data_IF_391695140329
#
_entry.id   IF_391695140329
#
_cell.length_a   1.000
_cell.length_b   1.000
_cell.length_c   1.000
_cell.angle_alpha   90.00
_cell.angle_beta   90.00
_cell.angle_gamma   90.00
#
_symmetry.space_group_name_H-M   'P 1'
#
loop_
_entity.id
_entity.type
_entity.pdbx_description
1 polymer ?
#
# COMPACT_ATOMS: atom_id res chain seq x y z
N UNK A 1 -14.95 -10.85 -45.63
CA UNK A 1 -13.73 -9.94 -45.88
C UNK A 1 -13.88 -8.26 -45.33
N UNK A 2 -13.24 -8.15 -44.40
CA UNK A 2 -13.75 -6.52 -43.73
C UNK A 2 -13.33 -5.85 -42.66
N UNK A 3 -12.06 -6.23 -42.92
CA UNK A 3 -10.84 -5.04 -42.55
C UNK A 3 -11.08 -4.54 -40.71
N UNK A 4 -9.86 -5.64 -40.03
CA UNK A 4 -9.71 -4.93 -38.32
C UNK A 4 -9.10 -3.30 -38.46
N UNK A 5 -10.00 -2.65 -37.40
CA UNK A 5 -9.31 -1.79 -37.07
C UNK A 5 -8.75 -1.66 -35.50
N UNK A 6 -7.83 -2.28 -35.57
CA UNK A 6 -7.13 -1.68 -34.00
C UNK A 6 -6.61 -0.67 -34.16
N UNK A 7 -7.30 0.54 -33.49
CA UNK A 7 -6.24 1.61 -33.05
C UNK A 7 -6.32 1.24 -31.97
N UNK A 8 -4.73 1.40 -31.50
CA UNK A 8 -4.50 1.17 -30.10
C UNK A 8 -4.68 2.74 -29.18
N UNK A 9 -5.14 2.40 -27.79
CA UNK A 9 -5.26 3.15 -26.78
C UNK A 9 -4.04 3.42 -26.31
N UNK A 10 -3.61 4.74 -26.78
CA UNK A 10 -2.21 5.40 -26.03
C UNK A 10 -2.51 5.78 -24.46
N UNK A 11 -2.33 5.09 -23.51
CA UNK A 11 -2.03 4.71 -22.38
C UNK A 11 -1.23 5.02 -21.64
N UNK A 12 -0.90 6.52 -21.87
CA UNK A 12 -0.02 7.61 -20.71
C UNK A 12 0.43 8.81 -20.88
N UNK A 13 -0.79 9.13 -20.90
CA UNK A 13 -0.53 11.32 -21.86
C UNK A 13 -0.23 11.70 -20.25
N UNK A 14 1.42 11.57 -20.09
CA UNK A 14 2.03 12.64 -19.70
C UNK A 14 3.65 12.63 -20.45
N UNK A 15 4.42 13.61 -20.96
CA UNK A 15 5.46 14.19 -21.92
C UNK A 15 5.87 12.80 -22.16
N UNK A 16 5.88 12.24 -23.91
CA UNK A 16 5.98 10.48 -24.06
C UNK A 16 7.94 10.49 -23.22
N UNK A 17 7.79 9.88 -22.77
CA UNK A 17 9.07 9.43 -22.01
C UNK A 17 9.62 8.26 -22.64
N UNK A 18 10.61 8.67 -23.31
CA UNK A 18 11.51 8.09 -24.39
C UNK A 18 12.22 6.84 -22.93
N UNK A 19 11.87 5.65 -22.53
CA UNK A 19 12.64 4.78 -21.77
C UNK A 19 13.51 3.74 -23.13
N UNK A 20 14.99 3.72 -22.33
CA UNK A 20 15.68 2.74 -23.07
C UNK A 20 15.35 1.18 -22.93
N UNK A 21 15.86 0.66 -23.65
CA UNK A 21 15.84 -1.31 -23.52
C UNK A 21 16.55 -1.62 -22.87
N UNK A 22 16.38 -1.95 -21.80
CA UNK A 22 17.15 -3.10 -21.32
C UNK A 22 17.40 -4.35 -21.48
N UNK A 23 18.74 -4.45 -22.24
CA UNK A 23 19.20 -5.91 -22.25
C UNK A 23 19.52 -6.35 -21.05
N UNK A 24 19.71 -7.96 -21.74
CA UNK A 24 20.16 -9.18 -20.64
C UNK A 24 21.34 -9.20 -19.76
N UNK A 25 22.45 -8.30 -20.19
CA UNK A 25 23.80 -8.42 -19.99
C UNK A 25 23.71 -6.88 -18.96
N UNK A 26 22.70 -6.12 -18.41
CA UNK A 26 22.61 -5.33 -18.28
C UNK A 26 21.60 -5.32 -16.81
N UNK A 27 20.55 -6.52 -16.56
CA UNK A 27 19.86 -7.06 -16.01
C UNK A 27 20.58 -7.63 -14.95
N UNK A 28 21.77 -8.51 -15.41
CA UNK A 28 22.36 -9.70 -14.76
C UNK A 28 23.29 -8.60 -13.54
N UNK A 29 24.03 -7.38 -14.59
CA UNK A 29 24.33 -6.36 -13.92
C UNK A 29 23.99 -6.02 -13.00
N UNK A 30 22.92 -5.16 -13.36
CA UNK A 30 21.77 -4.41 -11.98
C UNK A 30 21.70 -5.36 -11.16
N UNK A 31 21.04 -6.83 -10.99
CA UNK A 31 20.79 -7.56 -10.54
C UNK A 31 21.69 -7.72 -9.01
N UNK A 32 23.14 -7.79 -9.85
CA UNK A 32 24.13 -8.18 -8.64
C UNK A 32 24.94 -6.89 -7.99
N UNK A 33 24.30 -5.93 -8.50
CA UNK A 33 24.36 -4.24 -8.15
C UNK A 33 23.66 -3.93 -7.06
N UNK A 34 22.37 -4.30 -7.26
CA UNK A 34 21.22 -3.89 -6.40
C UNK A 34 21.22 -4.80 -4.67
N UNK A 35 21.75 -5.69 -5.06
CA UNK A 35 21.95 -6.64 -3.80
C UNK A 35 22.89 -6.04 -2.53
N UNK A 36 22.59 -5.62 -1.28
CA UNK A 36 22.86 -5.23 -0.18
C UNK A 36 24.10 -5.65 0.32
N UNK A 37 25.05 -5.06 0.53
CA UNK A 37 26.06 -6.00 1.65
C UNK A 37 26.01 -5.80 2.84
N UNK A 38 25.53 -6.90 3.27
CA UNK A 38 25.36 -7.09 4.86
C UNK A 38 26.71 -6.53 5.60
N UNK A 39 28.11 -6.46 5.27
CA UNK A 39 29.59 -6.18 5.55
C UNK A 39 29.98 -4.64 5.95
N UNK A 40 28.56 -3.94 5.31
CA UNK A 40 29.00 -2.65 5.39
C UNK A 40 27.87 -1.82 5.89
N UNK A 41 28.18 -0.15 6.14
CA UNK A 41 27.25 0.48 7.19
C UNK A 41 25.61 0.20 5.94
N UNK A 42 24.70 -0.13 7.08
CA UNK A 42 23.30 0.14 6.29
C UNK A 42 22.93 1.26 5.93
N UNK A 43 23.08 2.60 5.96
CA UNK A 43 22.77 3.92 5.43
C UNK A 43 23.38 4.09 4.19
N UNK A 44 24.80 3.28 3.94
CA UNK A 44 25.43 3.85 2.80
C UNK A 44 24.52 2.89 2.04
N UNK A 45 24.74 1.81 2.65
CA UNK A 45 24.06 0.81 1.51
C UNK A 45 22.73 1.04 0.86
N UNK A 46 21.85 1.68 1.74
CA UNK A 46 20.58 1.90 1.46
C UNK A 46 20.29 3.11 0.82
N UNK A 47 21.31 4.23 0.56
CA UNK A 47 21.82 5.33 0.06
C UNK A 47 21.76 4.87 -1.62
N UNK A 48 23.14 4.15 -1.74
CA UNK A 48 23.32 3.27 -3.05
C UNK A 48 21.97 2.48 -3.37
N UNK A 49 21.85 1.59 -2.87
CA UNK A 49 20.36 0.75 -3.43
C UNK A 49 19.46 1.85 -3.75
N UNK A 50 18.80 2.55 -3.33
CA UNK A 50 17.82 3.28 -3.65
C UNK A 50 18.17 4.59 -4.89
N UNK A 51 19.27 4.94 -4.88
CA UNK A 51 19.80 5.79 -5.91
C UNK A 51 19.93 4.92 -7.21
N UNK A 52 20.65 3.69 -7.06
CA UNK A 52 20.65 2.97 -8.20
C UNK A 52 18.91 2.40 -8.81
N UNK A 53 18.13 2.25 -7.63
CA UNK A 53 16.87 1.81 -8.24
C UNK A 53 15.93 3.46 -8.96
N UNK A 54 16.10 3.81 -8.85
CA UNK A 54 15.42 5.49 -9.25
C UNK A 54 16.68 5.35 -10.01
N UNK A 55 18.04 5.20 -10.46
CA UNK A 55 18.45 5.92 -12.10
C UNK A 55 17.91 4.21 -13.00
N UNK A 56 17.49 3.16 -12.62
CA UNK A 56 17.11 1.93 -13.44
C UNK A 56 15.98 2.24 -13.76
N UNK A 57 14.65 2.74 -12.87
CA UNK A 57 13.94 2.79 -13.17
C UNK A 57 13.49 4.26 -13.90
N UNK A 58 14.21 5.37 -14.04
CA UNK A 58 13.83 6.59 -14.63
C UNK A 58 14.48 6.42 -16.27
N UNK A 59 15.29 5.14 -16.47
CA UNK A 59 16.15 5.50 -17.42
C UNK A 59 15.08 3.94 -18.39
N UNK A 60 14.85 2.57 -17.68
CA UNK A 60 14.07 1.80 -18.74
C UNK A 60 12.37 1.61 -18.19
N UNK A 61 11.99 2.84 -17.29
CA UNK A 61 10.57 2.67 -17.51
C UNK A 61 9.87 1.71 -16.47
N UNK A 62 8.84 0.71 -17.01
CA UNK A 62 8.51 -0.48 -16.68
C UNK A 62 9.01 -1.44 -16.05
N UNK A 63 10.18 -1.83 -17.48
CA UNK A 63 11.29 -2.89 -17.48
C UNK A 63 12.54 -2.41 -16.31
N UNK A 64 12.71 -1.49 -15.91
CA UNK A 64 13.40 -0.91 -14.68
C UNK A 64 12.36 -1.38 -13.75
N UNK A 65 11.60 -1.40 -13.24
CA UNK A 65 10.31 -1.49 -12.29
C UNK A 65 10.32 -3.44 -12.06
N UNK A 66 10.26 -3.90 -13.22
CA UNK A 66 9.76 -5.22 -13.41
C UNK A 66 11.54 -5.93 -12.71
N UNK A 67 12.55 -5.69 -12.85
CA UNK A 67 13.86 -5.58 -12.39
C UNK A 67 14.40 -5.45 -11.11
N UNK A 68 13.43 -4.21 -10.92
CA UNK A 68 13.84 -3.35 -9.26
C UNK A 68 12.99 -5.12 -8.47
N UNK A 69 11.66 -4.88 -8.75
CA UNK A 69 11.05 -6.08 -7.91
C UNK A 69 10.73 -7.23 -8.14
N UNK A 70 11.53 -7.97 -8.97
CA UNK A 70 11.42 -9.09 -9.11
C UNK A 70 12.40 -9.98 -8.60
N UNK A 71 13.55 -9.14 -7.71
CA UNK A 71 14.14 -9.39 -7.19
C UNK A 71 13.41 -9.82 -5.94
N UNK A 72 12.68 -9.43 -5.77
CA UNK A 72 11.38 -9.64 -4.28
C UNK A 72 10.21 -10.52 -4.29
N UNK A 73 10.58 -11.47 -5.05
CA UNK A 73 9.81 -12.69 -5.12
C UNK A 73 8.66 -12.54 -6.19
N UNK A 74 8.75 -12.60 -6.94
CA UNK A 74 7.80 -12.01 -8.23
C UNK A 74 8.02 -12.29 -10.03
N UNK A 75 7.12 -13.34 -10.57
CA UNK A 75 8.09 -12.77 -12.03
C UNK A 75 6.23 -12.49 -12.98
N UNK A 76 5.30 -12.47 -12.74
CA UNK A 76 3.80 -12.16 -13.06
C UNK A 76 3.38 -10.26 -12.49
N UNK A 77 4.50 -9.70 -13.23
CA UNK A 77 3.56 -8.39 -13.15
C UNK A 77 2.97 -8.10 -14.94
N UNK A 78 2.20 -6.89 -14.63
CA UNK A 78 1.50 -6.75 -15.97
C UNK A 78 1.05 -5.05 -15.70
N UNK A 79 1.34 -4.42 -16.20
CA UNK A 79 1.46 -2.96 -16.29
C UNK A 79 0.17 -2.04 -16.65
N UNK A 80 -0.42 -1.83 -16.56
CA UNK A 80 -1.80 -0.70 -16.92
C UNK A 80 -1.39 -0.51 -18.74
N UNK A 81 -3.00 -0.91 -19.25
CA UNK A 81 -2.53 -1.88 -20.81
C UNK A 81 -2.78 -2.86 -21.26
N UNK A 82 -1.91 -3.65 -20.36
CA UNK A 82 -1.85 -5.12 -20.87
C UNK A 82 -2.23 -6.04 -19.37
N UNK A 83 -3.25 -5.54 -18.51
CA UNK A 83 -3.75 -6.35 -17.46
C UNK A 83 -4.57 -7.28 -18.23
N UNK A 84 -4.26 -8.62 -17.58
CA UNK A 84 -5.15 -10.08 -17.31
C UNK A 84 -6.41 -9.82 -17.61
N UNK A 85 -7.41 -10.80 -18.43
CA UNK A 85 -9.14 -10.83 -18.24
C UNK A 85 -9.06 -11.55 -16.61
N UNK A 86 -8.81 -11.92 -15.57
CA UNK A 86 -8.85 -12.22 -14.81
C UNK A 86 -8.62 -11.19 -13.60
N UNK A 87 -7.58 -10.59 -13.73
CA UNK A 87 -7.36 -9.28 -13.11
C UNK A 87 -8.42 -8.42 -12.94
N UNK A 88 -8.57 -7.78 -11.46
CA UNK A 88 -10.41 -7.57 -10.84
C UNK A 88 -10.07 -5.87 -11.65
N UNK A 89 -9.07 -5.39 -11.80
CA UNK A 89 -8.74 -4.03 -12.27
C UNK A 89 -9.28 -4.37 -13.45
N UNK A 90 -9.02 -4.59 -14.78
CA UNK A 90 -9.57 -5.50 -16.15
C UNK A 90 -10.56 -4.32 -16.72
N UNK A 91 -11.30 -3.89 -16.20
CA UNK A 91 -12.61 -2.64 -16.71
C UNK A 91 -11.86 -1.52 -16.45
N UNK A 92 -10.97 -1.09 -15.87
CA UNK A 92 -9.76 0.15 -15.74
C UNK A 92 -8.87 -0.18 -16.64
N UNK A 93 -8.53 -1.03 -17.49
CA UNK A 93 -7.18 -1.44 -18.50
C UNK A 93 -6.96 -0.47 -19.21
N UNK A 94 -7.76 0.68 -19.74
CA UNK A 94 -7.72 1.51 -20.98
C UNK A 94 -7.49 2.78 -20.40
N UNK A 95 -7.61 2.94 -19.38
CA UNK A 95 -7.44 4.28 -18.56
C UNK A 95 -6.37 4.93 -18.55
N UNK A 96 -6.15 6.39 -18.22
CA UNK A 96 -4.66 6.77 -18.14
C UNK A 96 -5.00 6.63 -16.43
N UNK A 97 -3.38 7.18 -15.38
CA UNK A 97 -3.70 7.02 -14.33
C UNK A 97 -3.97 7.62 -13.78
N UNK A 98 -4.31 9.10 -14.07
CA UNK A 98 -5.52 10.20 -13.65
C UNK A 98 -6.71 9.37 -13.53
N UNK A 99 -7.54 8.92 -14.51
CA UNK A 99 -8.25 8.78 -14.74
C UNK A 99 -9.12 7.07 -14.16
N UNK A 100 -7.71 6.02 -13.84
CA UNK A 100 -7.90 5.03 -13.28
C UNK A 100 -8.06 5.28 -11.80
N UNK A 101 -7.35 6.19 -11.22
CA UNK A 101 -6.85 6.36 -9.47
C UNK A 101 -8.97 7.28 -9.25
N UNK A 102 -8.59 7.98 -10.29
CA UNK A 102 -10.54 8.63 -10.05
C UNK A 102 -11.45 7.24 -9.99
N UNK A 103 -11.74 6.65 -11.04
CA UNK A 103 -12.46 5.67 -10.83
C UNK A 103 -12.63 4.33 -9.87
N UNK A 104 -11.56 4.40 -9.78
CA UNK A 104 -11.11 2.92 -8.79
C UNK A 104 -11.31 3.27 -7.22
N UNK A 105 -11.32 4.67 -7.10
CA UNK A 105 -11.09 5.12 -5.89
C UNK A 105 -12.41 6.30 -5.76
N UNK A 106 -13.76 5.97 -6.69
CA UNK A 106 -14.74 6.65 -6.99
C UNK A 106 -16.12 6.96 -5.79
N UNK A 107 -16.13 5.41 -4.87
CA UNK A 107 -16.89 5.35 -4.32
C UNK A 107 -16.50 6.07 -2.81
N UNK A 108 -15.67 6.35 -2.70
CA UNK A 108 -15.15 7.24 -1.09
C UNK A 108 -14.36 8.35 -1.44
N UNK A 109 -14.42 8.59 -2.75
CA UNK A 109 -13.77 9.87 -3.38
C UNK A 109 -14.16 11.72 -2.57
N UNK A 110 -15.44 11.60 -2.00
CA UNK A 110 -15.69 12.54 -1.19
C UNK A 110 -15.01 12.99 0.26
N UNK A 111 -14.37 11.42 0.69
CA UNK A 111 -14.01 10.67 2.12
C UNK A 111 -12.53 11.09 1.88
N UNK A 112 -11.91 10.90 0.86
CA UNK A 112 -10.42 11.30 0.90
C UNK A 112 -10.01 11.76 -0.14
N UNK A 113 -10.24 12.66 -0.29
CA UNK A 113 -9.91 14.16 -1.61
C UNK A 113 -8.29 14.19 -1.69
N UNK A 114 -8.08 14.46 -0.57
CA UNK A 114 -6.46 14.84 -0.51
C UNK A 114 -5.45 13.48 -0.94
N UNK A 115 -5.87 12.11 -0.47
CA UNK A 115 -4.98 11.04 -0.41
C UNK A 115 -5.27 10.74 -2.54
N UNK A 116 -6.74 11.12 -3.07
CA UNK A 116 -7.11 11.01 -4.32
C UNK A 116 -6.05 12.10 -5.31
N UNK A 117 -6.23 13.27 -4.65
CA UNK A 117 -4.89 14.24 -5.40
C UNK A 117 -3.47 14.00 -5.12
N UNK A 118 -3.41 13.52 -4.30
CA UNK A 118 -1.34 12.97 -3.91
C UNK A 118 -1.16 12.01 -4.62
N UNK A 119 -2.04 10.90 -4.67
CA UNK A 119 -1.85 9.69 -5.51
C UNK A 119 -1.76 9.99 -7.20
N UNK A 120 -2.77 11.54 -7.44
CA UNK A 120 -2.79 11.52 -8.94
C UNK A 120 -2.12 12.38 -9.20
N UNK A 121 -1.12 13.14 -8.53
CA UNK A 121 -0.28 13.76 -8.97
C UNK A 121 1.31 12.82 -8.73
N UNK A 122 1.33 12.24 -7.76
CA UNK A 122 2.46 12.08 -7.97
C UNK A 122 2.98 10.16 -8.54
N UNK A 123 1.95 9.38 -8.68
CA UNK A 123 2.28 8.19 -9.66
C UNK A 123 2.38 8.09 -11.06
N UNK A 124 3.70 7.65 -10.77
CA UNK A 124 4.00 7.52 -12.35
C UNK A 124 4.11 6.47 -13.21
N UNK A 125 3.56 4.93 -12.71
CA UNK A 125 3.16 3.75 -12.98
C UNK A 125 2.04 3.33 -12.01
N UNK A 126 1.33 2.55 -12.69
CA UNK A 126 0.39 1.81 -11.98
C UNK A 126 0.37 -0.07 -12.89
N UNK A 127 0.69 -0.88 -11.94
CA UNK A 127 0.65 -2.25 -12.31
C UNK A 127 -0.21 -3.17 -11.56
N UNK A 128 -0.13 -4.30 -11.70
CA UNK A 128 -0.42 -5.34 -10.79
C UNK A 128 0.46 -6.79 -11.03
N UNK A 129 0.09 -7.21 -9.75
CA UNK A 129 1.06 -8.52 -9.98
C UNK A 129 0.18 -9.45 -9.47
N UNK A 130 0.11 -10.82 -10.03
CA UNK A 130 -0.73 -12.28 -9.35
C UNK A 130 0.52 -13.16 -8.59
N UNK A 131 0.39 -13.08 -7.34
CA UNK A 131 1.30 -14.08 -6.38
C UNK A 131 0.55 -14.72 -5.35
N UNK A 132 1.09 -15.84 -5.86
CA UNK A 132 0.41 -17.27 -5.05
C UNK A 132 -1.00 -16.73 -5.75
N UNK A 133 -1.92 -16.71 -6.62
CA UNK A 133 -3.19 -17.26 -7.29
C UNK A 133 -3.66 -15.36 -5.86
N UNK A 134 -3.07 -14.81 -5.92
CA UNK A 134 -3.58 -13.00 -5.17
C UNK A 134 -3.11 -11.80 -6.17
N UNK A 135 -3.83 -11.99 -6.57
CA UNK A 135 -4.03 -10.05 -6.83
C UNK A 135 -3.73 -9.21 -6.12
N UNK A 136 -2.52 -7.83 -6.57
CA UNK A 136 -2.17 -6.89 -6.09
C UNK A 136 -1.97 -5.68 -6.89
N UNK A 137 -2.55 -4.60 -6.15
CA UNK A 137 -2.42 -3.89 -7.29
C UNK A 137 -1.06 -2.49 -6.73
N UNK A 138 -0.16 -2.35 -7.63
CA UNK A 138 0.66 -1.46 -7.19
C UNK A 138 0.70 0.11 -7.79
N UNK A 139 1.05 1.47 -6.99
CA UNK A 139 0.91 2.63 -7.59
C UNK A 139 2.72 3.34 -6.80
N UNK A 140 3.35 3.16 -8.01
CA UNK A 140 4.71 3.47 -8.35
C UNK A 140 4.44 5.00 -8.06
N UNK A 141 4.71 5.33 -6.88
CA UNK A 141 4.65 6.86 -6.45
C UNK A 141 6.41 7.67 -6.65
N UNK A 142 6.39 8.75 -7.07
CA UNK A 142 7.71 9.67 -7.14
C UNK A 142 7.67 10.34 -5.86
N UNK A 143 8.69 10.42 -4.66
CA UNK A 143 8.89 10.88 -3.58
C UNK A 143 10.01 11.69 -3.47
N UNK A 144 10.06 12.91 -2.26
CA UNK A 144 11.14 13.24 -1.56
C UNK A 144 11.65 12.63 -0.21
N UNK A 145 12.95 12.47 -0.12
CA UNK A 145 13.32 12.67 1.03
C UNK A 145 13.30 13.97 1.70
N UNK A 146 13.61 13.93 2.88
CA UNK A 146 13.83 15.65 3.72
C UNK A 146 14.89 16.30 3.12
N UNK A 147 15.52 15.55 2.38
CA UNK A 147 16.80 16.07 1.82
C UNK A 147 16.51 16.62 0.64
N UNK A 148 15.49 16.62 0.13
CA UNK A 148 15.00 16.76 -1.53
C UNK A 148 15.65 15.93 -2.53
N UNK A 149 16.40 14.81 -1.86
CA UNK A 149 16.49 13.73 -3.01
C UNK A 149 15.29 12.94 -3.82
N UNK A 150 15.17 13.00 -4.71
CA UNK A 150 13.88 11.78 -4.81
C UNK A 150 14.27 9.97 -4.78
N UNK A 151 13.02 9.72 -4.43
CA UNK A 151 13.41 8.41 -4.58
C UNK A 151 11.45 7.35 -5.05
N UNK A 152 11.78 6.63 -5.03
CA UNK A 152 10.17 5.93 -5.15
C UNK A 152 9.97 4.93 -4.23
N UNK A 153 8.33 5.51 -4.05
CA UNK A 153 7.78 4.19 -2.68
C UNK A 153 6.64 3.25 -3.59
N UNK A 154 6.17 2.44 -3.20
CA UNK A 154 5.08 1.72 -3.37
C UNK A 154 3.92 1.99 -2.34
N UNK A 155 2.72 2.49 -3.16
CA UNK A 155 1.85 1.85 -2.16
C UNK A 155 1.31 0.76 -3.01
N UNK A 156 0.42 -0.78 -2.38
CA UNK A 156 0.36 -2.05 -2.62
C UNK A 156 -1.27 -2.08 -2.26
N UNK A 157 -2.40 -2.44 -3.31
CA UNK A 157 -3.52 -2.47 -2.50
C UNK A 157 -3.59 -4.18 -2.65
N UNK A 158 -4.63 -4.80 -1.96
CA UNK A 158 -5.21 -6.08 -2.42
C UNK A 158 -6.08 -5.99 -3.18
N UNK A 159 -6.63 -6.90 -3.99
CA UNK A 159 -7.77 -7.32 -4.48
C UNK A 159 -9.12 -6.68 -3.66
N UNK A 160 -10.53 -6.26 -4.51
CA UNK A 160 -11.40 -6.05 -3.91
C UNK A 160 -11.69 -7.07 -3.06
N UNK A 161 -12.81 -6.91 -1.74
CA UNK A 161 -13.55 -7.88 -1.01
C UNK A 161 -14.85 -7.14 -1.09
N UNK A 162 -15.67 -7.78 -1.91
CA UNK A 162 -16.93 -7.59 -1.90
C UNK A 162 -17.78 -7.63 -0.17
N UNK A 163 -17.64 -8.57 0.06
CA UNK A 163 -18.24 -9.05 1.21
C UNK A 163 -17.15 -9.08 2.51
N UNK A 164 -16.72 -8.63 2.86
CA UNK A 164 -15.95 -8.54 4.34
C UNK A 164 -16.64 -8.91 5.61
N UNK A 165 -16.21 -10.33 5.95
CA UNK A 165 -16.83 -11.25 7.26
C UNK A 165 -15.70 -11.36 7.93
N UNK A 166 -16.08 -11.32 9.56
CA UNK A 166 -15.30 -11.42 10.35
C UNK A 166 -14.48 -12.48 10.21
N UNK A 167 -13.09 -12.07 10.75
CA UNK A 167 -12.03 -13.51 10.56
C UNK A 167 -11.80 -13.87 12.10
N UNK A 168 -11.09 -15.07 11.91
CA UNK A 168 -11.00 -15.96 13.28
C UNK A 168 -10.92 -15.14 14.04
N UNK A 169 -9.95 -13.73 14.26
CA UNK A 169 -9.59 -13.37 15.57
C UNK A 169 -10.64 -12.27 16.26
N UNK A 170 -11.46 -11.85 14.95
CA UNK A 170 -12.61 -10.84 15.34
C UNK A 170 -13.69 -11.72 15.62
N UNK A 171 -13.92 -13.06 15.34
CA UNK A 171 -14.84 -13.87 15.82
C UNK A 171 -14.87 -13.89 17.59
N UNK A 172 -13.62 -14.70 17.71
CA UNK A 172 -13.12 -14.82 19.19
C UNK A 172 -13.88 -13.61 20.04
N UNK A 173 -13.02 -12.46 19.38
CA UNK A 173 -13.37 -11.49 20.66
C UNK A 173 -14.91 -10.65 20.41
N UNK A 174 -15.98 -11.68 19.52
CA UNK A 174 -16.90 -10.75 19.48
C UNK A 174 -16.78 -9.05 17.94
N UNK A 175 -16.31 -9.22 17.40
CA UNK A 175 -16.33 -7.93 16.15
C UNK A 175 -16.83 -8.29 15.17
N UNK A 176 -17.07 -7.45 14.83
CA UNK A 176 -17.51 -7.02 13.42
C UNK A 176 -16.58 -6.33 12.56
N UNK A 177 -16.44 -6.67 11.37
CA UNK A 177 -15.38 -6.23 10.77
C UNK A 177 -16.21 -4.67 10.64
N UNK A 178 -14.99 -2.85 10.96
CA UNK A 178 -16.15 -1.59 10.73
C UNK A 178 -16.47 -1.51 9.20
N UNK A 179 -17.61 -0.89 9.43
CA UNK A 179 -18.25 -0.28 8.04
C UNK A 179 -17.34 0.69 7.17
N UNK A 180 -17.05 1.16 7.86
CA UNK A 180 -15.46 2.30 7.15
C UNK A 180 -14.72 0.95 6.35
N UNK A 181 -14.29 0.44 7.08
CA UNK A 181 -13.23 -0.85 6.46
C UNK A 181 -13.91 -1.74 5.58
N UNK A 182 -14.86 -2.33 5.58
CA UNK A 182 -15.91 -2.64 4.92
C UNK A 182 -16.54 -1.93 3.61
N UNK A 183 -15.86 -0.69 3.72
CA UNK A 183 -16.24 0.19 2.63
C UNK A 183 -15.07 0.43 1.60
N UNK A 184 -13.84 0.54 2.43
CA UNK A 184 -12.99 0.60 2.03
C UNK A 184 -12.77 -0.65 1.02
N UNK A 185 -12.58 -1.97 1.87
CA UNK A 185 -12.04 -3.61 0.98
C UNK A 185 -13.15 -3.29 -0.13
N UNK A 186 -13.83 -3.16 -0.32
CA UNK A 186 -14.28 -3.01 -1.32
C UNK A 186 -13.55 -2.57 -2.93
N UNK A 187 -12.88 -1.59 -2.52
CA UNK A 187 -11.75 -0.91 -3.31
C UNK A 187 -10.29 -1.82 -3.64
N UNK A 188 -9.77 -1.38 -2.35
CA UNK A 188 -8.76 -2.89 -1.95
C UNK A 188 -8.66 -3.75 -0.56
N UNK A 189 -8.94 -4.53 -0.35
CA UNK A 189 -8.19 -5.08 0.35
C UNK A 189 -7.02 -5.24 1.53
N UNK A 190 -6.88 -4.20 2.14
CA UNK A 190 -5.24 -3.32 2.67
C UNK A 190 -4.77 -2.76 1.27
N UNK A 191 -4.16 -1.66 1.96
CA UNK A 191 -4.38 -0.26 1.03
C UNK A 191 -2.64 0.73 1.84
N UNK A 192 -1.36 0.39 1.24
CA UNK A 192 -0.24 0.82 1.26
C UNK A 192 1.11 0.72 1.29
N UNK A 193 2.13 1.12 2.04
CA UNK A 193 3.52 0.72 1.79
C UNK A 193 3.65 -0.54 2.92
N UNK A 194 3.73 -1.44 2.63
CA UNK A 194 3.54 -3.08 3.32
C UNK A 194 4.65 -3.26 3.96
N UNK A 195 5.81 -2.76 3.04
CA UNK A 195 7.23 -2.98 3.40
C UNK A 195 7.73 -2.25 4.36
N UNK A 196 7.17 -1.27 4.65
CA UNK A 196 7.76 -0.14 6.37
C UNK A 196 6.33 -0.03 7.31
N UNK A 197 5.72 -1.00 6.92
CA UNK A 197 4.32 -1.39 7.92
C UNK A 197 3.29 -0.01 7.96
N UNK A 198 3.35 0.94 7.18
CA UNK A 198 2.66 2.26 7.04
C UNK A 198 1.20 2.02 5.90
N UNK A 199 0.67 0.81 6.04
CA UNK A 199 -0.61 0.12 5.17
C UNK A 199 -2.24 -0.18 6.09
N UNK A 200 -2.83 -0.01 5.91
CA UNK A 200 -4.08 -0.28 6.07
C UNK A 200 -4.46 -1.66 6.36
N UNK A 201 -4.12 -2.66 7.09
CA UNK A 201 -4.01 -4.08 7.07
C UNK A 201 -5.29 -4.31 5.72
N UNK A 202 -4.87 -6.28 5.61
CA UNK A 202 -6.36 -6.63 4.82
C UNK A 202 -7.33 -7.24 6.34
N UNK A 203 -8.49 -7.64 5.76
CA UNK A 203 -9.71 -8.00 6.27
C UNK A 203 -8.84 -9.79 7.08
N UNK A 204 -7.77 -10.50 6.51
CA UNK A 204 -7.53 -11.76 7.37
C UNK A 204 -6.30 -11.42 8.40
N UNK A 205 -5.75 -9.96 8.25
CA UNK A 205 -4.53 -9.52 9.16
C UNK A 205 -4.91 -8.68 10.06
N UNK A 206 -5.98 -8.20 10.18
CA UNK A 206 -6.92 -7.55 11.21
C UNK A 206 -7.35 -7.83 12.73
N UNK A 207 -6.93 -7.50 13.82
CA UNK A 207 -6.75 -7.89 14.93
C UNK A 207 -6.68 -7.26 16.29
N UNK A 208 -7.87 -8.09 16.76
CA UNK A 208 -8.34 -7.28 18.32
C UNK A 208 -7.18 -7.43 19.49
N UNK A 209 -6.23 -6.44 20.06
CA UNK A 209 -5.04 -5.55 20.79
C UNK A 209 -5.10 -6.83 21.84
N UNK A 210 -6.80 -7.54 21.99
CA UNK A 210 -6.53 -8.49 23.64
C UNK A 210 -6.03 -9.57 23.03
N UNK A 211 -5.90 -10.09 22.09
CA UNK A 211 -5.26 -11.60 21.86
C UNK A 211 -3.96 -11.17 22.41
N UNK A 212 -3.12 -10.12 21.66
CA UNK A 212 -1.62 -10.21 22.10
C UNK A 212 -1.63 -9.23 23.75
N UNK A 213 -2.31 -8.61 24.19
CA UNK A 213 -1.86 -7.65 25.33
C UNK A 213 -2.77 -7.93 26.09
N UNK A 214 -3.52 -9.12 26.45
CA UNK A 214 -4.31 -9.23 27.48
C UNK A 214 -3.48 -10.24 28.26
N UNK A 215 -2.88 -11.53 27.64
CA UNK A 215 -1.15 -12.04 28.25
C UNK A 215 -0.49 -11.47 28.55
N UNK A 216 -0.09 -10.28 28.57
CA UNK A 216 1.02 -9.63 29.20
C UNK A 216 0.68 -8.95 30.17
N UNK A 217 -0.45 -8.30 29.90
CA UNK A 217 -0.98 -7.71 31.47
C UNK A 217 -1.31 -8.57 32.55
N UNK A 218 -1.67 -10.00 32.09
CA UNK A 218 -1.85 -11.00 32.78
C UNK A 218 -0.60 -11.09 33.81
N UNK A 219 0.79 -11.02 32.78
CA UNK A 219 2.12 -11.76 33.46
C UNK A 219 2.48 -10.06 34.24
N UNK A 220 2.36 -8.71 33.73
CA UNK A 220 3.10 -8.05 34.59
C UNK A 220 1.74 -7.42 35.57
N UNK A 221 0.85 -8.04 35.51
CA UNK A 221 -0.22 -7.77 36.50
C UNK A 221 -0.34 -6.27 36.31
N UNK A 222 -0.45 -5.25 35.01
CA UNK A 222 -1.03 -4.24 34.96
C UNK A 222 -2.33 -4.05 34.10
N UNK A 223 -2.62 -3.42 33.91
CA UNK A 223 -4.35 -3.06 33.13
C UNK A 223 -4.30 -1.54 32.46
N UNK A 224 -4.78 -1.79 31.36
CA UNK A 224 -4.63 -0.33 30.67
C UNK A 224 -6.05 0.92 31.29
N UNK A 225 -5.25 2.61 31.66
CA UNK A 225 -6.22 2.83 32.36
C UNK A 225 -7.49 3.39 31.21
N UNK A 226 -8.51 3.49 31.52
CA UNK A 226 -9.72 3.97 30.82
C UNK A 226 -10.58 3.34 29.87
N UNK A 227 -9.72 1.97 29.09
CA UNK A 227 -10.13 1.24 28.30
C UNK A 227 -9.89 -0.24 28.70
N UNK A 228 -10.77 -1.37 27.25
CA UNK A 228 -9.75 -2.39 27.57
C UNK A 228 -9.48 -2.85 26.09
N UNK A 229 -8.29 -3.52 26.06
CA UNK A 229 -7.62 -4.48 24.78
C UNK A 229 -8.72 -5.07 24.19
N UNK A 230 -10.21 -5.60 24.45
CA UNK A 230 -11.03 -6.07 24.08
C UNK A 230 -11.64 -5.08 22.90
N UNK A 231 -11.77 -3.91 23.21
CA UNK A 231 -12.05 -2.69 22.82
C UNK A 231 -11.33 -2.20 21.50
N UNK A 232 -10.15 -2.51 21.41
CA UNK A 232 -9.14 -2.19 19.98
C UNK A 232 -9.19 -2.95 19.26
N UNK A 233 -9.74 -2.87 17.87
CA UNK A 233 -9.30 -3.23 16.09
C UNK A 233 -8.04 -2.85 15.80
N UNK A 234 -6.93 -3.55 15.69
CA UNK A 234 -5.91 -3.24 15.10
C UNK A 234 -6.33 -2.88 13.71
N UNK A 235 -6.10 -1.78 12.41
CA UNK A 235 -6.06 -1.64 11.07
C UNK A 235 -4.77 -0.88 10.40
N UNK A 236 -4.27 -0.28 11.77
CA UNK A 236 -2.92 0.38 10.42
C UNK A 236 -1.85 0.15 11.70
N UNK A 237 -0.76 -0.44 11.79
CA UNK A 237 0.22 -0.33 12.36
C UNK A 237 1.49 0.67 12.01
N UNK A 238 2.72 1.08 12.85
CA UNK A 238 3.81 2.05 12.49
C UNK A 238 4.84 1.59 12.21
N UNK A 239 5.18 0.15 12.84
CA UNK A 239 5.98 -0.71 12.15
C UNK A 239 7.06 -0.63 13.77
N UNK A 240 6.80 0.86 14.63
CA UNK A 240 7.55 0.77 15.49
C UNK A 240 6.62 0.03 17.03
N UNK A 241 5.35 -0.35 16.87
CA UNK A 241 4.59 -1.28 17.60
C UNK A 241 3.62 -0.39 18.35
N UNK A 242 3.42 0.68 17.50
CA UNK A 242 2.40 1.53 17.82
C UNK A 242 1.39 0.78 16.37
N UNK A 243 -0.31 1.23 17.32
CA UNK A 243 -0.81 1.11 15.81
C UNK A 243 -2.70 2.23 15.70
N UNK A 244 -2.82 2.74 14.75
CA UNK A 244 -3.93 3.22 15.02
C UNK A 244 -5.33 2.25 14.76
N UNK A 245 -6.07 2.18 15.97
CA UNK A 245 -6.79 1.00 16.24
C UNK A 245 -8.90 1.29 15.76
N UNK A 246 -9.61 0.78 15.47
CA UNK A 246 -10.96 0.93 15.41
C UNK A 246 -11.21 1.00 17.05
N UNK A 247 -11.79 1.93 17.66
CA UNK A 247 -12.23 2.10 18.99
C UNK A 247 -13.96 1.65 19.04
N UNK A 248 -14.22 0.58 19.94
CA UNK A 248 -15.19 0.36 20.40
C UNK A 248 -16.17 1.05 21.02
N UNK A 249 -15.90 2.30 20.92
CA UNK A 249 -16.77 3.24 21.42
C UNK A 249 -18.01 3.56 20.93
N UNK A 250 -19.55 4.19 21.26
CA UNK A 250 -20.26 4.78 20.56
C UNK A 250 -20.17 5.54 19.48
N UNK A 251 -18.95 6.13 19.01
CA UNK A 251 -18.73 7.24 18.07
C UNK A 251 -18.15 6.07 16.55
N UNK A 252 -17.86 4.96 16.53
CA UNK A 252 -17.22 4.15 15.28
C UNK A 252 -15.94 5.07 14.94
N UNK A 253 -15.15 5.42 15.73
CA UNK A 253 -14.04 6.53 15.93
C UNK A 253 -12.67 5.45 15.43
N UNK A 254 -11.54 6.07 15.57
CA UNK A 254 -10.13 5.06 15.54
C UNK A 254 -9.36 6.18 16.44
N UNK A 255 -8.46 5.39 17.20
CA UNK A 255 -7.72 5.62 18.26
C UNK A 255 -6.36 5.40 18.19
N UNK A 256 -5.38 6.66 17.96
CA UNK A 256 -3.80 6.51 18.15
C UNK A 256 -3.58 4.93 19.42
N UNK A 257 -2.82 4.29 19.31
CA UNK A 257 -2.93 3.56 20.52
C UNK A 257 -1.16 3.34 20.91
N UNK A 258 -0.52 3.78 21.56
CA UNK A 258 1.00 3.81 22.21
C UNK A 258 1.37 2.72 22.97
N UNK A 259 2.26 2.12 22.46
CA UNK A 259 2.57 0.73 22.90
C UNK A 259 3.56 0.84 24.07
N UNK A 260 4.38 1.91 24.02
CA UNK A 260 5.45 1.93 25.70
C UNK A 260 4.70 2.55 26.70
N UNK A 261 3.49 2.74 26.22
CA UNK A 261 2.49 3.91 28.04
C UNK A 261 1.44 3.25 27.95
N UNK A 262 0.78 2.84 26.80
CA UNK A 262 -0.60 2.05 27.00
C UNK A 262 -1.74 3.22 27.05
N UNK A 263 -1.54 4.10 26.62
CA UNK A 263 -2.33 5.13 26.41
C UNK A 263 -2.87 5.20 24.82
N UNK A 264 -4.41 5.64 25.12
CA UNK A 264 -5.49 6.12 23.64
C UNK A 264 -5.40 7.29 23.07
N UNK A 265 -4.95 8.33 22.26
CA UNK A 265 -5.57 9.35 22.24
C UNK A 265 -5.99 9.76 20.70
N UNK A 266 -5.85 11.14 19.94
CA UNK A 266 -6.06 11.62 19.05
C UNK A 266 -7.30 10.88 18.38
N UNK A 267 -8.46 10.45 18.94
CA UNK A 267 -9.76 10.05 18.56
C UNK A 267 -10.55 11.01 17.04
N UNK A 268 -10.23 10.52 15.77
CA UNK A 268 -10.30 10.64 14.58
C UNK A 268 -11.84 10.03 13.89
N UNK A 269 -11.95 10.17 12.85
CA UNK A 269 -12.32 9.36 11.84
C UNK A 269 -12.04 8.19 10.99
N UNK A 270 -12.13 7.38 10.32
CA UNK A 270 -10.87 6.45 9.74
C UNK A 270 -10.86 7.20 8.50
N UNK A 271 -11.29 7.55 7.67
CA UNK A 271 -11.98 8.26 6.15
C UNK A 271 -10.60 9.50 6.92
N UNK A 272 -11.23 10.54 7.74
CA UNK A 272 -10.20 11.28 8.21
C UNK A 272 -8.88 10.96 8.22
N UNK A 273 -8.14 9.86 9.13
CA UNK A 273 -7.34 9.24 9.07
C UNK A 273 -6.45 8.74 8.11
N UNK A 274 -7.08 8.08 7.37
CA UNK A 274 -6.04 7.63 5.86
C UNK A 274 -6.11 8.87 4.88
N UNK A 275 -7.15 9.63 4.75
CA UNK A 275 -6.94 10.88 4.30
C UNK A 275 -5.93 11.81 4.67
N UNK A 276 -5.42 12.16 5.92
CA UNK A 276 -4.37 13.17 6.24
C UNK A 276 -3.24 11.82 5.88
N UNK A 277 -3.14 10.81 6.79
CA UNK A 277 -1.67 10.31 6.98
C UNK A 277 -1.08 9.46 6.04
N UNK A 278 -2.27 9.25 4.52
CA UNK A 278 -1.62 8.33 3.52
C UNK A 278 -1.54 9.50 2.21
N UNK A 279 -1.75 11.03 2.43
CA UNK A 279 -1.51 11.88 1.57
C UNK A 279 -0.20 12.74 1.60
N UNK A 280 0.23 12.32 2.99
CA UNK A 280 0.70 12.85 3.54
C UNK A 280 2.27 11.81 2.57
N UNK A 281 2.64 12.28 1.63
CA UNK A 281 3.59 11.50 0.61
C UNK A 281 5.17 11.68 1.09
N UNK A 282 5.75 12.76 1.27
CA UNK A 282 7.40 13.54 0.91
C UNK A 282 7.55 13.16 2.88
N UNK A 283 8.45 12.21 3.01
CA UNK A 283 9.13 12.06 4.56
C UNK A 283 9.95 13.35 5.01
N UNK A 284 9.39 13.70 5.70
CA UNK A 284 9.12 15.17 6.89
C UNK A 284 11.10 14.71 7.44
#
# INVERSE_FOLDING_TARGET
>A
MGILSFFGVNSQNNKKESYENLISELEIKYRNELKRDSEKEFNSEFIRTTNLENVIIKKYGFQGIKLVFESRNSSNFHKLGELPKDCPWISLNDKTIAEFITENFKPISKDIPNLIASLKDRCKFIFAENKENTWHLHYLLDMKLYDDRDYFKIYTGGAPLLNAEPNKNLKEFNWNVPNDLKTFYKIHNGFGEIYDAYFVMANDDIKVMAEMMNPICKEQNVQPDGYSFNDLLEFYPDGAGNAQCFYKNNSNSTVDWDHEIWEISGETGFFEFINQRMSEIDEE
#
